data_IF_260046845775
#
_entry.id   IF_260046845775
#
_cell.length_a   1.000
_cell.length_b   1.000
_cell.length_c   1.000
_cell.angle_alpha   90.00
_cell.angle_beta   90.00
_cell.angle_gamma   90.00
#
_symmetry.space_group_name_H-M   'P 1'
#
loop_
_entity.id
_entity.type
_entity.pdbx_description
1 polymer ?
#
# COMPACT_ATOMS: atom_id res chain seq x y z
N UNK A 1 22.45 2.17 18.14
CA UNK A 1 22.70 2.43 16.89
C UNK A 1 21.60 3.91 16.93
N UNK A 2 21.98 5.12 17.27
CA UNK A 2 21.43 6.51 17.18
C UNK A 2 20.85 6.57 15.60
N UNK A 3 21.99 6.76 14.63
CA UNK A 3 21.52 6.91 13.30
C UNK A 3 20.53 6.19 12.56
N UNK A 4 20.26 4.74 13.40
CA UNK A 4 19.72 3.52 12.23
C UNK A 4 18.33 3.64 13.18
N UNK A 5 18.17 4.46 14.00
CA UNK A 5 16.62 4.41 14.62
C UNK A 5 16.22 5.70 13.76
N UNK A 6 17.11 6.91 13.93
CA UNK A 6 17.14 8.27 13.26
C UNK A 6 16.18 8.21 12.06
N UNK A 7 17.06 7.23 11.01
CA UNK A 7 16.64 6.97 9.97
C UNK A 7 15.85 5.75 9.27
N UNK A 8 15.50 5.24 10.43
CA UNK A 8 13.90 4.56 10.40
C UNK A 8 14.49 3.22 9.84
N UNK A 9 15.85 3.28 9.86
CA UNK A 9 16.36 1.30 9.07
C UNK A 9 16.41 0.27 10.04
N UNK A 10 15.00 -0.71 9.28
CA UNK A 10 15.18 -2.03 9.69
C UNK A 10 15.07 -3.15 8.30
N UNK A 11 16.39 -3.77 8.26
CA UNK A 11 16.92 -4.38 7.35
C UNK A 11 16.11 -5.52 7.37
N UNK A 12 15.21 -6.11 5.81
CA UNK A 12 14.75 -6.99 5.31
C UNK A 12 15.47 -7.44 4.32
N UNK A 13 15.75 -8.80 3.58
CA UNK A 13 15.92 -9.05 2.80
C UNK A 13 14.93 -9.70 1.95
N UNK A 14 14.81 -9.75 0.47
CA UNK A 14 13.65 -11.10 -0.24
C UNK A 14 14.50 -11.18 -1.69
N UNK A 15 14.75 -12.49 -1.64
CA UNK A 15 14.97 -12.99 -2.82
C UNK A 15 14.42 -13.05 -3.84
N UNK A 16 14.56 -12.57 -5.52
CA UNK A 16 14.05 -12.93 -6.73
C UNK A 16 13.82 -14.29 -6.87
N UNK A 17 12.85 -14.73 -8.06
CA UNK A 17 13.18 -16.03 -8.85
C UNK A 17 14.29 -16.14 -9.73
N UNK A 18 15.15 -14.82 -10.19
CA UNK A 18 16.51 -14.76 -10.55
C UNK A 18 17.72 -15.09 -9.98
N UNK A 19 17.32 -15.05 -8.49
CA UNK A 19 18.54 -14.82 -7.59
C UNK A 19 19.05 -13.31 -7.16
N UNK A 20 18.28 -12.22 -7.85
CA UNK A 20 18.87 -10.89 -6.92
C UNK A 20 17.69 -10.87 -5.73
N UNK A 21 18.55 -9.70 -5.22
CA UNK A 21 17.85 -9.49 -3.71
C UNK A 21 17.54 -8.12 -3.49
N UNK A 22 16.14 -7.93 -3.42
CA UNK A 22 15.72 -6.35 -2.64
C UNK A 22 16.22 -6.36 -1.37
N UNK A 23 16.93 -5.33 -0.87
CA UNK A 23 17.13 -5.02 0.37
C UNK A 23 16.59 -3.42 0.57
N UNK A 24 16.02 -3.17 1.97
CA UNK A 24 15.99 -2.17 2.55
C UNK A 24 14.68 -2.75 4.31
N UNK A 25 14.46 -1.59 4.76
CA UNK A 25 14.19 -0.30 4.30
C UNK A 25 14.66 0.66 5.17
N UNK A 26 14.31 1.61 5.10
CA UNK A 26 14.96 3.57 5.93
C UNK A 26 13.44 3.96 5.98
N UNK A 27 12.87 4.50 6.58
CA UNK A 27 11.84 5.57 6.56
C UNK A 27 11.94 7.06 7.11
N UNK A 28 11.64 8.04 6.23
CA UNK A 28 11.51 9.50 6.36
C UNK A 28 10.38 9.67 6.63
N UNK A 29 9.57 10.72 7.40
CA UNK A 29 7.91 11.23 7.56
C UNK A 29 8.67 12.91 7.29
N UNK A 30 7.52 12.79 6.36
CA UNK A 30 7.58 14.18 5.64
C UNK A 30 6.34 14.84 5.37
N UNK A 31 6.02 15.69 5.03
CA UNK A 31 4.79 16.57 4.73
C UNK A 31 5.65 16.85 3.07
N UNK A 32 7.04 16.76 2.67
CA UNK A 32 7.71 17.08 1.78
C UNK A 32 9.28 16.29 1.71
N UNK A 33 9.73 15.50 0.94
CA UNK A 33 10.67 14.97 1.15
C UNK A 33 11.62 15.57 -0.20
N UNK A 34 12.88 15.40 0.49
CA UNK A 34 14.03 15.88 -0.18
C UNK A 34 14.35 14.66 -1.66
N UNK A 35 14.34 15.41 -2.89
CA UNK A 35 14.44 14.54 -4.59
C UNK A 35 15.61 13.28 -4.40
N UNK A 36 16.47 13.65 -3.70
CA UNK A 36 18.16 12.77 -3.23
C UNK A 36 17.85 12.15 -2.47
N UNK A 37 18.41 10.90 -2.69
CA UNK A 37 18.94 9.73 -1.52
C UNK A 37 20.05 10.01 -0.87
N UNK A 38 20.26 9.62 0.41
CA UNK A 38 21.00 10.17 1.07
C UNK A 38 21.97 8.62 1.01
N UNK A 39 22.97 8.73 0.69
CA UNK A 39 24.24 7.46 0.46
C UNK A 39 24.82 7.02 1.94
N UNK A 40 24.36 8.31 2.86
CA UNK A 40 25.09 7.46 4.25
C UNK A 40 23.62 6.68 5.08
N UNK A 41 22.58 6.73 4.33
CA UNK A 41 21.45 5.59 4.69
C UNK A 41 21.88 4.43 4.05
N UNK A 42 22.05 4.87 2.76
CA UNK A 42 22.37 3.62 2.07
C UNK A 42 23.42 2.61 2.34
N UNK A 43 24.66 3.34 2.21
CA UNK A 43 25.38 2.98 3.41
C UNK A 43 25.11 1.83 4.47
N UNK A 44 24.52 2.02 5.73
CA UNK A 44 23.98 1.70 6.82
C UNK A 44 22.96 0.24 6.76
N UNK A 45 22.52 0.87 5.46
CA UNK A 45 21.80 -0.37 4.87
C UNK A 45 22.31 -1.85 4.76
N UNK A 46 23.75 -1.33 3.64
CA UNK A 46 24.36 -2.57 3.54
C UNK A 46 25.52 -3.12 4.20
N UNK A 47 25.98 -2.13 5.12
CA UNK A 47 26.44 -1.99 6.44
C UNK A 47 25.74 -3.41 7.57
N UNK A 48 24.64 -2.71 7.87
CA UNK A 48 23.71 -3.98 8.39
C UNK A 48 23.13 -5.25 7.81
N UNK A 49 22.97 -5.34 6.77
CA UNK A 49 23.00 -6.34 5.70
C UNK A 49 24.01 -7.27 6.09
N UNK A 50 25.56 -6.97 5.87
CA UNK A 50 26.64 -7.60 6.31
C UNK A 50 26.63 -8.03 7.35
N UNK A 51 25.97 -7.80 8.41
CA UNK A 51 26.08 -8.11 9.88
C UNK A 51 25.43 -9.77 10.07
N UNK A 52 24.43 -10.07 9.16
CA UNK A 52 23.71 -11.29 9.34
C UNK A 52 23.23 -12.25 7.82
N UNK A 53 23.81 -11.38 6.94
CA UNK A 53 24.05 -11.98 5.52
C UNK A 53 24.76 -11.57 4.99
N UNK A 54 25.55 -13.18 3.71
CA UNK A 54 26.76 -12.80 3.20
C UNK A 54 25.69 -12.69 1.64
N UNK A 55 25.81 -11.78 1.06
CA UNK A 55 25.90 -11.87 -0.60
C UNK A 55 27.10 -11.96 -1.50
N UNK A 56 27.41 -13.05 -2.22
CA UNK A 56 28.26 -13.33 -2.92
C UNK A 56 28.72 -12.48 -3.66
N UNK A 57 27.73 -11.52 -4.51
CA UNK A 57 27.97 -10.68 -5.60
C UNK A 57 26.92 -9.79 -5.56
N UNK A 58 27.48 -8.81 -4.43
CA UNK A 58 27.06 -7.37 -4.02
C UNK A 58 27.05 -6.11 -4.97
N UNK A 59 26.37 -5.96 -6.04
CA UNK A 59 26.42 -5.18 -6.63
C UNK A 59 25.17 -4.49 -6.77
N UNK A 60 25.22 -3.37 -6.69
CA UNK A 60 24.14 -2.54 -7.17
C UNK A 60 23.39 -2.25 -8.20
N UNK A 61 22.26 -2.98 -8.80
CA UNK A 61 21.34 -2.96 -10.43
C UNK A 61 20.51 -1.30 -9.79
N UNK A 62 19.99 -1.31 -8.98
CA UNK A 62 19.16 -0.09 -9.09
C UNK A 62 19.13 0.37 -7.63
N UNK A 63 18.81 1.65 -7.30
CA UNK A 63 17.95 2.17 -6.00
C UNK A 63 16.49 2.97 -6.86
N UNK A 64 16.19 2.79 -5.58
CA UNK A 64 14.24 3.83 -5.26
C UNK A 64 14.20 3.82 -4.00
N UNK A 65 13.27 5.06 -3.93
CA UNK A 65 12.30 4.61 -2.48
C UNK A 65 11.03 5.62 -3.07
N UNK A 66 9.92 4.76 -2.07
CA UNK A 66 8.87 4.97 -2.64
C UNK A 66 8.35 6.19 -1.95
N UNK A 67 7.01 7.09 -2.12
CA UNK A 67 6.45 8.00 -1.10
C UNK A 67 5.26 7.88 -1.03
N UNK A 68 4.58 7.68 0.07
CA UNK A 68 3.47 6.35 0.62
C UNK A 68 2.55 7.87 1.33
N UNK A 69 1.03 8.09 0.42
CA UNK A 69 1.14 9.25 1.72
C UNK A 69 0.06 8.29 2.53
N UNK A 70 0.09 8.99 3.92
CA UNK A 70 -0.56 8.26 5.22
C UNK A 70 -1.16 8.95 6.30
N UNK A 71 -2.41 8.75 6.04
CA UNK A 71 -3.28 9.37 6.63
C UNK A 71 -3.21 9.89 8.46
N UNK A 72 -2.78 10.72 9.37
CA UNK A 72 -2.52 10.92 10.38
C UNK A 72 -3.10 10.73 11.58
N UNK A 73 -4.97 10.68 11.17
CA UNK A 73 -6.17 10.46 11.62
C UNK A 73 -6.13 8.66 12.46
N UNK A 74 -5.10 7.87 11.98
CA UNK A 74 -5.29 6.42 12.46
C UNK A 74 -6.13 5.48 11.13
N UNK A 75 -6.52 6.15 10.59
CA UNK A 75 -7.48 5.28 9.77
C UNK A 75 -6.71 4.73 8.40
N UNK A 76 -7.31 3.61 7.92
CA UNK A 76 -5.97 2.81 7.18
C UNK A 76 -6.06 3.34 5.89
N UNK A 77 -7.66 3.56 5.66
CA UNK A 77 -7.39 4.10 3.98
C UNK A 77 -8.18 5.73 4.05
N UNK A 78 -8.39 6.63 3.12
CA UNK A 78 -8.57 7.40 2.77
C UNK A 78 -9.83 6.46 1.12
N UNK A 79 -11.29 6.52 1.70
CA UNK A 79 -11.89 6.24 0.51
C UNK A 79 -12.96 7.50 0.27
N UNK A 80 -13.03 7.71 -0.69
CA UNK A 80 -14.00 9.37 -0.83
C UNK A 80 -14.92 9.46 -2.39
N UNK A 81 -16.06 9.41 -2.31
CA UNK A 81 -16.97 9.58 -3.25
C UNK A 81 -17.07 11.21 -3.87
N UNK A 82 -16.22 11.07 -4.84
CA UNK A 82 -16.48 12.41 -5.60
C UNK A 82 -17.77 12.92 -5.87
N UNK A 83 -17.70 11.71 -7.24
CA UNK A 83 -19.19 12.16 -7.94
C UNK A 83 -19.94 10.78 -8.14
N UNK A 84 -20.77 10.63 -9.01
CA UNK A 84 -21.67 9.46 -9.17
C UNK A 84 -20.70 8.33 -10.19
N UNK A 85 -20.17 7.16 -9.90
CA UNK A 85 -19.11 6.35 -10.37
C UNK A 85 -17.98 6.70 -10.74
N UNK A 86 -17.54 7.66 -9.29
CA UNK A 86 -16.26 7.96 -9.31
C UNK A 86 -15.58 7.87 -7.69
N UNK A 87 -14.98 7.28 -7.41
CA UNK A 87 -14.49 6.89 -6.17
C UNK A 87 -12.68 7.19 -6.05
N UNK A 88 -12.49 8.02 -5.08
CA UNK A 88 -10.69 7.94 -4.88
C UNK A 88 -10.78 6.78 -3.52
N UNK A 89 -9.65 6.09 -3.84
CA UNK A 89 -8.87 5.40 -2.86
C UNK A 89 -7.76 5.45 -2.53
N UNK A 90 -7.36 5.89 -1.46
CA UNK A 90 -5.63 6.60 -1.30
C UNK A 90 -5.15 6.40 0.33
N UNK A 91 -3.85 7.05 0.56
CA UNK A 91 -4.16 7.11 2.11
C UNK A 91 -3.23 5.66 2.87
N UNK A 92 -2.68 4.67 1.80
CA UNK A 92 -2.37 3.25 2.39
C UNK A 92 -1.32 3.00 3.04
N UNK A 93 -0.67 4.54 3.20
CA UNK A 93 1.15 4.00 3.98
C UNK A 93 1.23 2.56 3.39
N UNK A 94 2.58 2.14 4.14
CA UNK A 94 2.84 1.76 3.94
C UNK A 94 1.86 0.19 3.30
N UNK A 95 0.93 -0.38 3.61
CA UNK A 95 0.14 -1.54 3.63
C UNK A 95 -0.54 -1.58 2.35
N UNK A 96 -0.39 -0.72 0.94
CA UNK A 96 -1.26 -1.07 0.02
C UNK A 96 -1.34 -1.89 -0.57
N UNK A 97 -0.49 -2.89 -0.85
CA UNK A 97 -0.10 -3.97 -1.45
C UNK A 97 -1.08 -5.19 -1.13
N UNK A 98 -0.98 -5.13 0.37
CA UNK A 98 -1.16 -6.32 1.68
C UNK A 98 -3.15 -6.08 1.43
N UNK A 99 -3.45 -4.76 1.76
CA UNK A 99 -4.67 -4.27 1.61
C UNK A 99 -5.35 -4.12 0.47
N UNK A 100 -4.75 -4.54 -0.96
CA UNK A 100 -5.07 -4.05 -1.90
C UNK A 100 -6.37 -4.97 -2.38
N UNK A 101 -6.79 -6.42 -2.73
CA UNK A 101 -7.88 -7.07 -2.83
C UNK A 101 -9.04 -6.95 -1.75
N UNK A 102 -8.99 -6.78 -0.57
CA UNK A 102 -9.72 -5.97 0.66
C UNK A 102 -10.78 -5.21 0.36
N UNK A 103 -9.77 -4.36 -0.15
CA UNK A 103 -10.38 -2.82 -0.32
C UNK A 103 -10.74 -2.53 -1.98
N UNK A 104 -10.45 -3.58 -3.22
CA UNK A 104 -10.93 -3.68 -4.30
C UNK A 104 -12.80 -4.57 -3.95
N UNK A 105 -12.34 -5.29 -3.51
CA UNK A 105 -13.81 -6.27 -3.12
C UNK A 105 -15.00 -5.39 -2.18
N UNK A 106 -14.57 -4.42 -1.02
CA UNK A 106 -15.20 -3.48 -0.47
C UNK A 106 -15.33 -2.74 -1.65
N UNK A 107 -14.85 -1.81 -2.38
CA UNK A 107 -15.70 -0.68 -3.22
C UNK A 107 -16.04 -0.74 -4.55
N UNK A 108 -15.56 -2.35 -4.87
CA UNK A 108 -16.45 -2.44 -6.30
C UNK A 108 -18.08 -3.16 -5.96
N UNK A 109 -18.66 -3.99 -4.26
CA UNK A 109 -19.47 -4.28 -4.44
C UNK A 109 -20.51 -2.85 -4.23
N UNK A 110 -19.96 -1.80 -4.01
CA UNK A 110 -20.47 -0.28 -3.46
C UNK A 110 -21.17 -0.22 -4.58
N UNK A 111 -20.47 -0.16 -5.66
CA UNK A 111 -20.93 0.71 -7.16
C UNK A 111 -22.13 -0.49 -8.07
N UNK A 112 -22.29 -1.41 -7.68
CA UNK A 112 -22.94 -2.39 -7.85
C UNK A 112 -24.29 -1.93 -8.04
N UNK A 113 -25.40 -1.22 -8.90
CA UNK A 113 -26.43 -0.91 -9.00
C UNK A 113 -27.46 -2.16 -8.10
N UNK A 114 -28.25 -1.54 -6.88
CA UNK A 114 -28.75 -2.32 -6.36
C UNK A 114 -30.31 -3.23 -7.18
N UNK A 115 -30.23 -3.96 -7.20
CA UNK A 115 -31.76 -4.53 -8.29
C UNK A 115 -32.39 -4.37 -7.20
N UNK A 116 -33.60 -2.97 -7.17
CA UNK A 116 -34.88 -3.65 -6.62
C UNK A 116 -35.58 -4.68 -6.32
N UNK A 117 -35.72 -5.13 -4.90
CA UNK A 117 -36.65 -6.14 -4.14
C UNK A 117 -37.94 -6.21 -5.41
N UNK A 118 -37.60 -6.81 -6.29
CA UNK A 118 -38.68 -7.05 -7.47
C UNK A 118 -40.46 -7.06 -6.30
N UNK A 119 -40.92 -5.67 -6.48
CA UNK A 119 -42.12 -5.46 -6.14
C UNK A 119 -43.25 -6.62 -6.52
N UNK A 120 -43.83 -7.22 -5.42
CA UNK A 120 -44.62 -8.66 -5.71
C UNK A 120 -45.57 -7.77 -6.37
N UNK A 121 -46.02 -8.85 -7.57
CA UNK A 121 -47.09 -8.32 -8.31
C UNK A 121 -48.15 -8.67 -7.89
N UNK A 122 -49.23 -7.51 -8.02
CA UNK A 122 -50.76 -7.24 -7.20
C UNK A 122 -50.97 -8.50 -8.83
N UNK A 123 -51.76 -9.20 -7.64
CA UNK A 123 -53.04 -10.42 -8.18
C UNK A 123 -53.80 -9.28 -8.02
N UNK A 124 -54.07 -8.87 -9.62
CA UNK A 124 -55.40 -8.22 -9.96
C UNK A 124 -56.74 -9.60 -10.20
N UNK A 125 -57.28 -9.92 -9.01
CA UNK A 125 -58.11 -10.71 -9.07
C UNK A 125 -59.32 -9.70 -9.09
N UNK A 126 -60.12 -9.90 -10.23
CA UNK A 126 -61.48 -9.27 -10.34
C UNK A 126 -62.43 -9.36 -9.71
N UNK A 127 -64.00 -8.99 -8.82
CA UNK A 127 -64.93 -9.44 -8.74
C UNK A 127 -65.75 -9.76 -9.26
N UNK A 128 -66.17 -10.72 -9.46
CA UNK A 128 -67.02 -11.40 -10.01
C UNK A 128 -67.89 -12.80 -9.96
N UNK A 129 -69.47 -12.57 -9.45
CA UNK A 129 -69.76 -13.90 -9.01
C UNK A 129 -69.43 -14.86 -7.97
#
# INVERSE_FOLDING_TARGET
MPFHFESGIHVLASQTAFGEITIGDSHEYGITHDPFERESVNRAILDYLGTFASVPRPEISERWHGVYPRLENGSPDLTLDVERGATIVNGLGGAGMTLSFGLADKNLVRDEPRVPAGGARKSSGSPGD
#
